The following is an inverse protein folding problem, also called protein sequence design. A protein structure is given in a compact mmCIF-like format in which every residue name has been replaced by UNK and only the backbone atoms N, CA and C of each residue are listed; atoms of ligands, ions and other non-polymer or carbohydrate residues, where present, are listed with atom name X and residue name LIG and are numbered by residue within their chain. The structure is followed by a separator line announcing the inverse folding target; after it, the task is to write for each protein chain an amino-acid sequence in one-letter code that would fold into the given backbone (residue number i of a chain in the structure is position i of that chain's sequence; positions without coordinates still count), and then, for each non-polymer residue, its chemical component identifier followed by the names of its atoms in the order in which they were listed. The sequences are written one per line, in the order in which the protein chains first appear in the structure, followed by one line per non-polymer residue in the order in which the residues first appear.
data_IF_756673264756
#
_entry.id   IF_756673264756
#
_cell.length_a   1.000
_cell.length_b   1.000
_cell.length_c   1.000
_cell.angle_alpha   90.00
_cell.angle_beta   90.00
_cell.angle_gamma   90.00
#
_symmetry.space_group_name_H-M   'P 1'
#
loop_
_entity.id
_entity.type
_entity.pdbx_description
1 polymer ?
#
# COMPACT_ATOMS: atom_id res chain seq x y z
N UNK A 1 26.48 -9.72 -17.04
CA UNK A 1 25.31 -10.06 -17.87
C UNK A 1 24.59 -8.56 -17.92
N UNK A 2 24.11 -7.82 -18.50
CA UNK A 2 23.65 -6.56 -18.63
C UNK A 2 21.95 -6.64 -17.50
N UNK A 3 21.90 -6.18 -16.53
CA UNK A 3 20.72 -5.93 -16.17
C UNK A 3 19.58 -5.37 -16.70
N UNK A 4 18.20 -5.79 -16.67
CA UNK A 4 17.32 -5.19 -17.45
C UNK A 4 16.74 -4.30 -16.43
N UNK A 5 17.15 -4.48 -15.39
CA UNK A 5 16.29 -4.12 -14.29
C UNK A 5 17.49 -3.06 -13.67
N UNK A 6 16.98 -1.34 -13.14
CA UNK A 6 17.62 -0.74 -12.46
C UNK A 6 16.45 -0.65 -11.28
N UNK A 7 17.07 0.14 -9.86
CA UNK A 7 16.30 0.21 -9.29
C UNK A 7 16.82 1.85 -8.55
N UNK A 8 16.23 2.72 -8.07
CA UNK A 8 16.75 4.17 -7.36
C UNK A 8 15.82 3.96 -5.96
N UNK A 9 16.53 3.68 -4.70
CA UNK A 9 16.31 4.47 -3.20
C UNK A 9 16.41 5.75 -3.35
N UNK A 10 15.29 6.59 -2.72
CA UNK A 10 15.79 8.34 -2.48
C UNK A 10 16.72 7.89 -1.77
N UNK A 11 17.49 8.88 -2.00
CA UNK A 11 19.03 9.27 -1.27
C UNK A 11 19.81 8.35 -1.35
N UNK A 12 19.80 7.10 -2.30
CA UNK A 12 20.94 6.52 -2.77
C UNK A 12 21.11 6.23 -3.78
N UNK A 13 22.26 5.91 -4.04
CA UNK A 13 22.88 5.21 -5.88
C UNK A 13 21.99 4.40 -6.72
N UNK A 14 21.96 4.41 -7.73
CA UNK A 14 21.58 3.78 -8.60
C UNK A 14 21.90 2.17 -8.46
N UNK A 15 21.05 1.27 -8.27
CA UNK A 15 21.19 0.04 -8.12
C UNK A 15 20.71 -1.22 -9.27
N UNK A 16 21.57 -1.90 -9.87
CA UNK A 16 21.80 -2.87 -11.05
C UNK A 16 21.69 -3.98 -11.24
N UNK A 17 22.36 -4.09 -9.77
CA UNK A 17 22.85 -5.88 -9.75
C UNK A 17 21.59 -7.00 -9.17
N UNK A 18 20.89 -6.84 -9.37
CA UNK A 18 19.63 -8.34 -9.36
C UNK A 18 20.28 -9.30 -9.74
N UNK A 19 20.09 -10.01 -8.93
CA UNK A 19 20.18 -11.24 -8.65
C UNK A 19 18.93 -12.14 -9.34
N UNK A 20 19.72 -13.08 -10.48
CA UNK A 20 18.68 -13.64 -11.43
C UNK A 20 18.62 -15.05 -10.79
N UNK A 21 17.29 -15.09 -10.11
CA UNK A 21 16.96 -16.74 -9.05
C UNK A 21 16.08 -17.84 -10.01
N UNK A 22 15.19 -17.03 -11.03
CA UNK A 22 15.00 -18.34 -11.81
C UNK A 22 14.75 -17.46 -13.79
N UNK A 23 14.55 -18.36 -14.49
CA UNK A 23 14.42 -17.53 -16.37
C UNK A 23 13.55 -16.65 -15.95
N UNK A 24 12.40 -16.31 -14.63
CA UNK A 24 11.89 -15.13 -15.06
C UNK A 24 11.94 -14.34 -14.01
N UNK A 25 12.37 -14.39 -12.70
CA UNK A 25 12.56 -13.59 -11.67
C UNK A 25 13.82 -13.24 -11.08
N UNK A 26 13.80 -12.23 -10.85
CA UNK A 26 14.86 -11.81 -10.19
C UNK A 26 14.95 -11.19 -8.86
N UNK A 27 15.99 -10.56 -8.08
CA UNK A 27 15.96 -10.29 -7.09
C UNK A 27 17.09 -9.13 -6.54
N UNK A 28 16.87 -8.05 -5.73
CA UNK A 28 17.59 -7.44 -5.13
C UNK A 28 17.57 -7.12 -3.24
N UNK A 29 18.35 -7.37 -2.58
CA UNK A 29 18.53 -7.25 -1.32
C UNK A 29 18.51 -5.73 -1.17
N UNK A 30 18.21 -5.28 0.15
CA UNK A 30 17.93 -3.66 0.43
C UNK A 30 18.38 -3.61 1.93
N UNK A 31 19.78 -3.24 2.28
CA UNK A 31 20.15 -3.13 3.41
C UNK A 31 19.37 -1.68 4.51
N UNK A 32 19.26 -1.50 5.10
CA UNK A 32 19.17 -0.42 6.21
C UNK A 32 18.18 0.52 5.21
N UNK A 33 16.64 -0.81 5.42
CA UNK A 33 15.23 -0.07 4.22
C UNK A 33 14.42 0.55 5.43
N UNK A 34 14.72 0.64 6.84
CA UNK A 34 13.83 1.42 7.96
C UNK A 34 13.64 2.71 8.03
N UNK A 35 14.34 3.68 6.88
CA UNK A 35 14.04 4.90 6.28
C UNK A 35 13.99 4.94 5.25
N UNK A 36 13.00 3.89 4.19
CA UNK A 36 12.83 4.09 3.20
C UNK A 36 11.28 4.77 2.40
N UNK A 37 11.39 5.48 1.85
CA UNK A 37 10.13 6.26 1.87
C UNK A 37 9.63 5.74 0.37
N UNK A 38 10.91 5.96 -0.70
CA UNK A 38 10.32 5.76 -2.03
C UNK A 38 11.35 4.99 -2.80
N UNK A 39 10.85 4.39 -4.17
CA UNK A 39 11.64 3.22 -4.50
C UNK A 39 11.06 3.58 -5.92
N UNK A 40 11.97 3.46 -7.24
CA UNK A 40 11.43 3.96 -8.53
C UNK A 40 12.78 2.29 -8.88
N UNK A 41 11.39 1.92 -9.83
CA UNK A 41 11.74 0.57 -10.49
C UNK A 41 11.67 1.08 -12.01
N UNK A 42 12.81 0.52 -13.26
CA UNK A 42 12.31 0.90 -14.26
C UNK A 42 13.75 -0.41 -15.58
N UNK A 43 13.31 -0.47 -16.58
CA UNK A 43 14.16 -1.02 -17.83
C UNK A 43 15.43 0.06 -18.16
N UNK A 44 16.53 -0.77 -17.82
CA UNK A 44 17.50 -0.04 -18.38
C UNK A 44 17.70 0.44 -19.81
N UNK A 45 17.07 -0.20 -20.63
CA UNK A 45 17.01 0.35 -22.00
C UNK A 45 18.01 -0.85 -22.89
N UNK A 46 18.65 -1.59 -21.97
CA UNK A 46 19.35 -2.24 -22.62
C UNK A 46 18.90 -3.73 -23.88
N UNK A 47 17.70 -3.96 -22.99
CA UNK A 47 17.16 -5.33 -23.46
C UNK A 47 15.62 -5.48 -22.90
N UNK A 48 14.62 -5.04 -24.18
CA UNK A 48 13.82 -5.15 -23.64
C UNK A 48 12.98 -6.59 -23.31
N UNK A 49 11.69 -6.27 -22.29
CA UNK A 49 10.80 -7.43 -21.86
C UNK A 49 10.47 -8.08 -23.24
N UNK A 50 10.17 -9.89 -23.06
CA UNK A 50 9.89 -10.49 -23.79
C UNK A 50 8.32 -9.50 -24.42
N UNK A 51 7.75 -10.27 -25.70
CA UNK A 51 6.86 -9.92 -26.37
C UNK A 51 5.49 -10.36 -25.44
N UNK A 52 4.15 -9.40 -25.22
CA UNK A 52 3.24 -9.95 -24.32
C UNK A 52 3.33 -10.10 -22.28
N UNK A 53 4.61 -9.75 -22.14
CA UNK A 53 5.06 -9.83 -20.99
C UNK A 53 5.13 -8.29 -20.19
N UNK A 54 4.87 -8.42 -18.87
CA UNK A 54 5.21 -7.40 -18.11
C UNK A 54 6.11 -7.24 -17.09
N UNK A 55 6.64 -6.88 -15.51
CA UNK A 55 7.45 -6.97 -14.99
C UNK A 55 6.48 -6.84 -13.53
N UNK A 56 6.04 -7.82 -12.92
CA UNK A 56 5.53 -7.17 -11.44
C UNK A 56 6.63 -7.10 -10.56
N UNK A 57 6.45 -6.07 -9.63
CA UNK A 57 7.30 -5.47 -8.77
C UNK A 57 6.61 -5.74 -7.84
N UNK A 58 7.62 -6.71 -6.42
CA UNK A 58 6.73 -7.17 -5.46
C UNK A 58 7.98 -6.61 -4.67
N UNK A 59 7.60 -6.23 -3.32
CA UNK A 59 8.79 -5.94 -1.76
C UNK A 59 8.30 -6.71 -0.63
N UNK A 60 9.53 -7.69 0.16
CA UNK A 60 9.19 -8.20 1.20
C UNK A 60 10.25 -7.47 2.37
N UNK A 61 9.45 -6.88 3.35
CA UNK A 61 10.29 -6.73 4.25
C UNK A 61 11.20 -7.98 5.40
N UNK A 62 11.96 -7.50 5.54
CA UNK A 62 12.54 -8.61 6.68
C UNK A 62 12.12 -9.09 7.88
N UNK A 63 11.84 -10.45 7.89
CA UNK A 63 11.16 -11.44 9.21
C UNK A 63 12.37 -12.00 9.54
N UNK A 64 12.73 -11.96 10.65
CA UNK A 64 13.88 -13.03 11.37
C UNK A 64 13.12 -14.54 11.62
N UNK A 65 11.84 -14.81 11.58
CA UNK A 65 10.89 -15.56 12.36
C UNK A 65 10.55 -16.27 11.09
N UNK A 66 10.10 -15.88 10.42
CA UNK A 66 8.91 -16.64 9.15
C UNK A 66 9.52 -16.03 7.81
N UNK A 67 8.98 -17.12 6.93
CA UNK A 67 9.57 -16.39 5.38
C UNK A 67 9.16 -15.77 5.06
N UNK A 68 9.72 -14.64 3.75
CA UNK A 68 9.76 -13.95 3.19
C UNK A 68 8.22 -13.66 2.37
N UNK A 69 7.71 -12.43 3.30
CA UNK A 69 6.32 -12.08 2.83
C UNK A 69 6.06 -11.34 1.72
N UNK A 70 5.59 -11.42 0.58
CA UNK A 70 5.63 -10.37 -0.60
C UNK A 70 4.29 -9.49 -0.86
N UNK A 71 4.46 -8.34 -0.60
CA UNK A 71 3.60 -7.50 -1.48
C UNK A 71 3.99 -7.26 -2.58
N UNK A 72 2.61 -7.26 -3.74
CA UNK A 72 2.53 -6.71 -4.74
C UNK A 72 2.82 -5.39 -4.97
N UNK A 73 3.71 -4.51 -5.67
CA UNK A 73 3.10 -3.13 -5.52
C UNK A 73 3.23 -2.33 -7.10
N UNK A 74 3.12 -3.43 -7.66
CA UNK A 74 2.68 -2.78 -9.28
C UNK A 74 3.37 -3.69 -10.03
N UNK A 75 3.69 -3.08 -11.46
CA UNK A 75 4.23 -3.52 -12.56
C UNK A 75 4.67 -2.31 -13.22
N UNK A 76 6.11 -3.11 -14.19
CA UNK A 76 6.27 -1.95 -15.39
C UNK A 76 6.46 -3.17 -16.32
N UNK A 77 6.60 -2.02 -18.01
CA UNK A 77 6.35 -2.68 -19.13
C UNK A 77 7.39 -2.18 -20.06
N UNK A 78 7.30 -2.78 -21.17
CA UNK A 78 7.78 -1.62 -22.63
C UNK A 78 7.61 -0.37 -22.59
N UNK A 79 5.86 -0.75 -22.48
CA UNK A 79 5.22 0.81 -22.66
C UNK A 79 5.21 1.47 -21.76
N UNK A 80 5.19 1.23 -20.32
CA UNK A 80 5.60 2.36 -19.01
C UNK A 80 6.82 1.38 -18.49
N UNK A 81 7.75 2.21 -19.09
CA UNK A 81 9.44 1.25 -18.88
C UNK A 81 10.13 1.69 -17.09
N UNK A 82 9.26 2.64 -16.37
CA UNK A 82 9.11 3.25 -14.95
C UNK A 82 8.44 3.27 -14.25
N UNK A 83 8.27 3.10 -12.79
CA UNK A 83 7.12 3.09 -11.85
C UNK A 83 7.99 3.53 -10.59
N UNK A 84 7.14 4.04 -9.86
CA UNK A 84 7.47 4.63 -8.28
C UNK A 84 6.72 4.34 -7.62
N UNK A 85 7.15 3.71 -6.20
CA UNK A 85 6.41 3.31 -5.30
C UNK A 85 6.93 3.87 -4.50
N UNK A 86 5.77 4.18 -2.52
CA UNK A 86 5.91 4.32 -1.58
C UNK A 86 6.23 3.15 -0.56
N UNK A 87 6.78 3.14 0.09
CA UNK A 87 7.20 2.11 0.68
C UNK A 87 6.75 2.28 1.99
N UNK A 88 6.94 3.46 2.78
CA UNK A 88 6.01 4.16 4.01
C UNK A 88 5.11 3.16 5.05
N UNK A 89 4.05 3.22 3.92
CA UNK A 89 2.91 2.94 3.95
C UNK A 89 2.36 1.33 4.55
N UNK A 90 3.86 0.13 3.86
CA UNK A 90 3.58 -1.06 3.88
C UNK A 90 4.27 -1.89 4.98
N UNK A 91 4.96 -1.38 5.71
CA UNK A 91 5.82 -1.23 6.81
C UNK A 91 4.86 -1.11 7.51
N UNK A 92 3.45 0.06 7.48
CA UNK A 92 3.06 -0.01 8.90
C UNK A 92 1.61 -1.64 8.66
N UNK A 93 1.58 -1.59 7.33
CA UNK A 93 0.65 -2.96 7.18
C UNK A 93 1.06 -4.24 7.08
N UNK A 94 3.21 -4.37 6.94
CA UNK A 94 3.29 -5.45 7.40
C UNK A 94 3.22 -5.96 8.91
N UNK A 95 3.27 -5.15 9.80
CA UNK A 95 2.73 -4.80 11.56
C UNK A 95 1.58 -5.89 11.84
N UNK A 96 0.54 -5.07 11.04
CA UNK A 96 -0.62 -5.28 11.23
C UNK A 96 -1.15 -6.70 10.97
N UNK A 97 -0.36 -7.79 10.28
CA UNK A 97 -0.91 -9.07 9.87
C UNK A 97 -2.33 -9.34 9.14
N UNK A 98 -2.49 -8.99 8.09
CA UNK A 98 -4.08 -9.04 7.68
C UNK A 98 -4.21 -9.11 6.27
N UNK A 99 -2.48 -9.08 5.35
CA UNK A 99 -2.93 -9.13 4.00
C UNK A 99 -2.57 -10.73 3.89
N UNK A 100 -3.02 -11.40 2.55
CA UNK A 100 -3.02 -12.41 1.92
C UNK A 100 -1.48 -12.22 1.32
N UNK A 101 -0.60 -13.28 2.34
CA UNK A 101 1.04 -13.51 1.43
C UNK A 101 0.99 -14.44 0.44
N UNK A 102 1.68 -13.80 -0.59
CA UNK A 102 1.90 -14.80 -1.82
C UNK A 102 3.68 -15.47 -1.54
N UNK A 103 3.64 -16.43 -1.86
CA UNK A 103 4.88 -17.03 -1.89
C UNK A 103 5.73 -16.93 -3.11
N UNK A 104 5.91 -15.89 -3.67
CA UNK A 104 5.75 -15.78 -4.91
C UNK A 104 7.46 -16.06 -5.95
N UNK A 105 8.19 -15.77 -4.76
CA UNK A 105 9.64 -16.00 -5.01
C UNK A 105 10.07 -17.44 -4.35
N UNK A 106 9.73 -18.03 -3.57
CA UNK A 106 9.63 -19.28 -3.00
C UNK A 106 9.57 -19.57 -1.59
N UNK A 107 10.08 -19.85 -0.86
CA UNK A 107 10.48 -19.90 0.35
C UNK A 107 11.98 -19.65 0.68
N UNK A 108 11.85 -18.09 0.57
CA UNK A 108 13.34 -17.40 0.78
C UNK A 108 13.80 -18.00 2.04
N UNK A 109 14.98 -18.03 2.39
CA UNK A 109 15.64 -17.93 3.40
C UNK A 109 15.54 -16.73 4.31
N UNK A 110 15.53 -16.59 5.45
CA UNK A 110 15.25 -15.88 6.48
C UNK A 110 16.25 -14.67 6.29
N UNK A 111 15.69 -13.61 5.69
CA UNK A 111 16.38 -12.78 5.28
C UNK A 111 16.60 -11.67 6.60
N UNK A 112 17.74 -10.77 6.98
CA UNK A 112 18.14 -9.90 7.41
C UNK A 112 17.65 -8.53 6.79
N UNK A 113 17.50 -8.72 5.53
CA UNK A 113 17.79 -7.30 4.56
C UNK A 113 16.32 -7.25 3.97
N UNK A 114 15.12 -6.12 3.73
CA UNK A 114 14.70 -6.09 2.64
C UNK A 114 14.86 -6.55 1.43
N UNK A 115 13.63 -7.05 0.69
CA UNK A 115 13.51 -7.64 -0.80
C UNK A 115 13.01 -6.57 -1.46
N UNK A 116 13.75 -6.42 -2.98
CA UNK A 116 12.63 -6.57 -3.79
C UNK A 116 12.48 -7.29 -5.04
N UNK A 117 11.53 -7.92 -5.81
CA UNK A 117 11.63 -9.31 -6.84
C UNK A 117 10.66 -8.78 -7.88
N UNK A 118 11.38 -8.74 -8.70
CA UNK A 118 9.98 -8.61 -10.03
C UNK A 118 10.60 -10.00 -10.87
N UNK A 119 9.72 -10.22 -11.14
CA UNK A 119 8.37 -11.44 -11.72
C UNK A 119 8.10 -10.80 -12.93
N UNK A 120 8.48 -11.61 -14.39
CA UNK A 120 8.25 -11.38 -15.75
C UNK A 120 7.19 -12.26 -15.98
N UNK A 121 5.78 -11.71 -16.18
CA UNK A 121 4.72 -12.79 -16.25
C UNK A 121 3.57 -11.95 -17.31
N UNK A 122 2.91 -13.04 -18.02
CA UNK A 122 2.03 -12.17 -18.79
C UNK A 122 1.28 -10.84 -18.89
N UNK A 123 1.14 -10.45 -19.45
CA UNK A 123 0.49 -8.84 -19.49
C UNK A 123 -0.98 -8.73 -18.79
N UNK A 124 -1.53 -10.29 -19.20
CA UNK A 124 -3.23 -10.05 -19.12
C UNK A 124 -3.25 -10.61 -17.67
N UNK A 125 -2.30 -11.12 -16.77
CA UNK A 125 -2.42 -11.42 -15.63
C UNK A 125 -2.05 -10.73 -14.86
N UNK A 126 -0.86 -9.35 -15.44
CA UNK A 126 -0.89 -8.54 -14.56
C UNK A 126 -2.08 -7.47 -14.51
N UNK A 127 -2.55 -7.54 -15.34
CA UNK A 127 -3.86 -6.60 -15.57
C UNK A 127 -4.54 -6.66 -14.31
N UNK A 128 -5.12 -7.86 -14.51
CA UNK A 128 -5.87 -8.90 -13.27
C UNK A 128 -5.71 -8.64 -12.38
N UNK A 129 -4.29 -9.39 -11.78
CA UNK A 129 -3.57 -8.42 -10.25
C UNK A 129 -4.00 -6.75 -9.77
N UNK A 130 -3.14 -6.00 -11.24
CA UNK A 130 -3.08 -4.86 -10.73
C UNK A 130 -5.04 -3.83 -10.59
N UNK A 131 -5.81 -4.77 -11.15
CA UNK A 131 -7.07 -4.12 -11.19
C UNK A 131 -7.54 -5.04 -9.21
N UNK A 132 -7.52 -5.92 -8.92
CA UNK A 132 -7.82 -6.58 -7.49
C UNK A 132 -6.93 -5.53 -6.65
N UNK A 133 -5.52 -5.18 -6.95
CA UNK A 133 -5.07 -4.65 -5.85
C UNK A 133 -5.56 -2.73 -5.47
N UNK A 134 -6.12 -2.03 -7.02
CA UNK A 134 -7.14 -1.27 -7.28
C UNK A 134 -7.90 -1.54 -6.04
N UNK A 135 -8.87 -2.33 -6.11
CA UNK A 135 -10.00 -2.52 -5.60
C UNK A 135 -9.80 -2.35 -4.06
N UNK A 136 -9.10 -3.15 -3.59
CA UNK A 136 -8.32 -3.68 -2.29
C UNK A 136 -8.19 -2.50 -1.49
N UNK A 137 -7.49 -1.77 -2.49
CA UNK A 137 -7.21 -0.45 -1.80
C UNK A 137 -8.60 0.58 -1.29
N UNK A 138 -9.51 0.86 -2.54
CA UNK A 138 -10.42 1.48 -2.43
C UNK A 138 -11.50 1.09 -1.08
N UNK A 139 -11.37 -0.24 -0.65
CA UNK A 139 -12.27 -1.16 0.11
C UNK A 139 -11.85 -0.77 1.95
N UNK A 140 -10.53 -0.94 1.69
CA UNK A 140 -9.59 -0.31 2.67
C UNK A 140 -10.06 1.25 3.49
N UNK A 141 -9.91 1.71 2.16
CA UNK A 141 -9.96 3.42 2.63
C UNK A 141 -11.43 3.69 3.33
N UNK A 142 -12.96 2.85 2.21
CA UNK A 142 -14.26 3.10 2.74
C UNK A 142 -14.53 2.53 4.05
N UNK A 143 -13.91 1.26 4.45
CA UNK A 143 -14.31 1.09 5.78
C UNK A 143 -13.37 1.52 7.05
N UNK A 144 -12.24 2.20 6.58
CA UNK A 144 -11.59 2.95 7.71
C UNK A 144 -12.30 4.26 7.99
N UNK A 145 -13.15 4.51 6.96
CA UNK A 145 -13.44 6.09 6.66
C UNK A 145 -14.88 5.80 7.64
N UNK A 146 -15.65 4.45 7.53
CA UNK A 146 -17.27 4.16 7.80
C UNK A 146 -16.25 4.13 9.29
N UNK A 147 -15.68 3.16 9.83
CA UNK A 147 -15.31 3.06 11.09
C UNK A 147 -14.76 3.96 12.04
N UNK A 148 -14.37 4.88 11.31
CA UNK A 148 -13.80 6.25 11.98
C UNK A 148 -15.29 7.36 12.34
N UNK A 149 -15.97 7.42 11.01
CA UNK A 149 -17.03 8.15 11.73
C UNK A 149 -18.29 7.65 12.76
N UNK A 150 -18.63 6.36 12.84
CA UNK A 150 -19.14 5.82 13.53
C UNK A 150 -18.43 6.14 14.74
N UNK A 151 -17.11 5.73 15.11
CA UNK A 151 -16.59 5.98 16.62
C UNK A 151 -16.54 7.03 16.99
N UNK A 152 -16.55 8.31 15.66
CA UNK A 152 -17.05 9.82 15.98
C UNK A 152 -18.50 9.86 16.91
N UNK A 153 -19.17 9.32 16.18
CA UNK A 153 -20.79 9.92 16.42
C UNK A 153 -20.83 9.22 17.89
N UNK A 154 -20.43 7.72 17.59
CA UNK A 154 -20.85 7.44 18.93
C UNK A 154 -19.85 7.86 20.31
N UNK A 155 -18.68 8.17 20.37
CA UNK A 155 -18.12 9.43 21.68
C UNK A 155 -18.87 10.44 21.67
N UNK A 156 -18.99 11.66 20.28
CA UNK A 156 -19.90 12.82 20.49
C UNK A 156 -21.06 12.55 21.26
N UNK A 157 -22.23 11.06 20.56
CA UNK A 157 -23.15 11.15 21.13
C UNK A 157 -23.28 10.67 22.98
N UNK A 158 -22.41 10.16 23.54
CA UNK A 158 -22.35 9.57 24.68
C UNK A 158 -21.98 10.86 25.80
N UNK A 159 -21.86 12.08 25.32
CA UNK A 159 -21.87 13.16 25.53
C UNK A 159 -23.36 14.08 25.61
N UNK A 160 -24.36 13.30 25.10
CA UNK A 160 -25.66 14.43 24.48
C UNK A 160 -26.48 14.29 26.37
N UNK A 161 -26.44 15.74 26.23
CA UNK A 161 -27.76 16.08 27.34
C UNK A 161 -28.45 17.06 27.18
N UNK A 162 -29.79 16.89 28.37
CA UNK A 162 -30.68 17.66 27.75
C UNK A 162 -30.68 19.24 28.07
N UNK A 163 -31.25 20.33 28.17
CA UNK A 163 -31.60 21.52 28.59
C UNK A 163 -31.83 21.18 30.10
N UNK A 164 -32.46 20.55 30.19
CA UNK A 164 -33.07 20.35 31.79
C UNK A 164 -31.57 19.07 32.82
N UNK A 165 -30.77 18.50 32.09
CA UNK A 165 -29.82 18.53 32.89
C UNK A 165 -28.14 19.18 32.63
N UNK A 166 -28.24 20.41 31.86
CA UNK A 166 -27.09 21.13 32.18
C UNK A 166 -26.73 22.21 33.12
N UNK A 167 -25.69 22.13 33.56
CA UNK A 167 -24.90 22.52 34.22
C UNK A 167 -24.62 24.12 33.97
N UNK A 168 -25.00 25.08 34.43
CA UNK A 168 -24.66 26.32 34.38
C UNK A 168 -22.87 26.66 34.05
N UNK A 169 -22.49 26.78 32.60
CA UNK A 169 -21.52 26.85 32.21
C UNK A 169 -21.13 27.93 31.10
N UNK A 170 -20.59 29.33 31.72
CA UNK A 170 -21.26 30.23 30.23
C UNK A 170 -19.86 29.93 29.35
N UNK A 171 -18.61 29.13 29.89
CA UNK A 171 -17.13 29.58 28.92
C UNK A 171 -17.50 28.00 28.09
N UNK A 172 -18.59 27.28 28.36
CA UNK A 172 -18.47 26.01 27.40
C UNK A 172 -19.60 26.20 26.03
N UNK A 173 -19.04 26.16 24.97
CA UNK A 173 -20.17 25.83 23.80
C UNK A 173 -20.75 24.80 23.67
N UNK A 174 -21.74 24.49 23.15
CA UNK A 174 -22.67 23.33 22.75
C UNK A 174 -22.72 23.40 21.32
N UNK A 175 -22.99 22.08 20.81
CA UNK A 175 -23.30 21.78 19.51
C UNK A 175 -24.78 21.29 19.24
N UNK A 176 -25.63 21.22 18.90
CA UNK A 176 -27.17 20.40 18.68
C UNK A 176 -26.69 18.90 18.46
N UNK A 177 -27.19 18.09 18.73
CA UNK A 177 -27.14 16.67 18.49
C UNK A 177 -27.94 16.58 16.93
N UNK A 178 -29.01 17.24 16.42
CA UNK A 178 -29.39 17.53 15.53
C UNK A 178 -28.29 17.79 14.27
N UNK A 179 -27.54 18.70 15.04
CA UNK A 179 -26.35 18.97 13.49
C UNK A 179 -25.46 18.14 13.29
N UNK A 180 -25.25 17.48 14.22
CA UNK A 180 -23.75 16.28 14.67
C UNK A 180 -24.31 14.97 13.79
N UNK A 181 -25.55 14.61 13.55
CA UNK A 181 -26.32 13.50 12.72
C UNK A 181 -26.47 13.72 11.78
N UNK A 182 -27.26 14.78 11.43
CA UNK A 182 -27.14 15.75 10.17
C UNK A 182 -25.59 16.09 9.41
N UNK A 183 -24.94 15.82 9.82
CA UNK A 183 -23.29 16.02 9.32
C UNK A 183 -22.98 14.41 8.98
N UNK A 184 -23.37 13.60 9.95
CA UNK A 184 -23.21 12.12 9.98
C UNK A 184 -23.45 11.83 8.49
N UNK A 185 -24.72 11.71 8.63
CA UNK A 185 -25.66 11.52 7.34
C UNK A 185 -24.78 12.06 6.40
N UNK A 186 -25.06 13.30 6.25
CA UNK A 186 -24.47 13.87 4.50
C UNK A 186 -22.86 13.03 4.34
N UNK A 187 -21.98 13.26 5.63
CA UNK A 187 -20.54 12.54 5.34
C UNK A 187 -20.72 11.08 4.47
N UNK A 188 -21.55 9.96 5.48
CA UNK A 188 -21.91 8.62 5.12
C UNK A 188 -22.39 8.30 3.89
N UNK A 189 -23.05 9.46 3.46
CA UNK A 189 -23.76 9.61 1.74
C UNK A 189 -22.50 9.96 0.49
N UNK A 190 -21.53 10.79 1.47
CA UNK A 190 -21.11 11.17 0.15
C UNK A 190 -19.25 10.24 0.24
N UNK A 191 -19.58 9.10 1.46
CA UNK A 191 -18.16 7.91 1.39
C UNK A 191 -18.98 7.45 0.00
N UNK A 192 -20.22 6.82 0.73
CA UNK A 192 -20.68 5.83 -0.21
C UNK A 192 -20.65 6.33 -1.42
N UNK A 193 -20.84 7.66 -2.06
CA UNK A 193 -20.51 7.64 -3.51
C UNK A 193 -19.18 7.63 -4.36
N UNK A 194 -18.34 8.49 -3.49
CA UNK A 194 -16.71 8.54 -3.65
C UNK A 194 -16.22 8.30 -2.63
N UNK A 195 -15.29 6.67 -2.39
CA UNK A 195 -14.11 7.06 -1.32
C UNK A 195 -13.21 7.94 -1.03
N UNK A 196 -13.18 8.75 -1.98
CA UNK A 196 -12.21 9.67 -2.21
C UNK A 196 -12.28 11.14 -1.83
N UNK A 197 -13.42 11.59 -1.77
CA UNK A 197 -14.12 12.80 -1.50
C UNK A 197 -13.33 13.91 -0.66
N UNK A 198 -12.95 13.41 0.05
CA UNK A 198 -12.10 14.14 1.38
C UNK A 198 -10.51 14.09 0.97
N UNK A 199 -10.09 13.57 -0.08
CA UNK A 199 -8.81 14.37 -0.21
C UNK A 199 -8.72 15.44 -1.36
#
# INVERSE_FOLDING_TARGET
MASCFGLIISGRLVQTDFQQIDSTKFLINISDADNINYIVTFLTGSIPLPAGSAAAVYWSWPDPINPSKWQYLGYISNAKPSAIFKISQLKKLHELETQETVMQFGEGAISHDAQIGISIEPEMSIAQQSTMAATNEVTTYFEFGKRMLENLFNYASSFTINQAQMTPNPAETYVPLSTLATWFQNFQRRLEQNPNFWK
#
